data_IF_160528760408
#
_entry.id   IF_160528760408
#
_cell.length_a   1.000
_cell.length_b   1.000
_cell.length_c   1.000
_cell.angle_alpha   90.00
_cell.angle_beta   90.00
_cell.angle_gamma   90.00
#
_symmetry.space_group_name_H-M   'P 1'
#
loop_
_entity.id
_entity.type
_entity.pdbx_description
1 polymer ?
#
# COMPACT_ATOMS: atom_id res chain seq x y z
N UNK A 1 -19.85 9.44 26.14
CA UNK A 1 -19.98 9.00 24.23
C UNK A 1 -20.43 10.33 23.71
N UNK A 2 -18.95 11.27 23.15
CA UNK A 2 -19.54 12.44 21.95
C UNK A 2 -20.78 11.77 20.58
N UNK A 3 -21.22 12.05 20.46
CA UNK A 3 -22.32 12.24 19.11
C UNK A 3 -23.43 13.31 18.67
N UNK A 4 -23.24 13.11 17.20
CA UNK A 4 -24.20 13.84 16.75
C UNK A 4 -25.85 13.45 17.39
N UNK A 5 -26.77 14.36 17.14
CA UNK A 5 -27.84 14.09 17.77
C UNK A 5 -28.89 13.05 16.67
N UNK A 6 -28.62 12.89 15.69
CA UNK A 6 -28.89 11.90 14.65
C UNK A 6 -28.14 10.39 15.40
N UNK A 7 -27.18 10.67 15.85
CA UNK A 7 -26.42 9.38 16.12
C UNK A 7 -25.61 9.01 14.95
N UNK A 8 -25.32 9.88 13.79
CA UNK A 8 -24.60 9.22 12.38
C UNK A 8 -23.01 9.36 12.70
N UNK A 9 -22.34 9.96 13.67
CA UNK A 9 -21.29 10.49 13.58
C UNK A 9 -21.09 9.98 15.74
N UNK A 10 -20.51 9.45 15.51
CA UNK A 10 -20.14 9.33 17.10
C UNK A 10 -18.69 8.67 17.78
N UNK A 11 -18.21 9.45 19.41
CA UNK A 11 -16.94 9.02 19.80
C UNK A 11 -17.02 7.89 21.04
N UNK A 12 -16.82 6.83 20.95
CA UNK A 12 -16.81 5.96 22.30
C UNK A 12 -15.60 5.56 23.08
N UNK A 13 -15.27 5.80 24.00
CA UNK A 13 -13.97 5.51 24.51
C UNK A 13 -14.36 4.46 25.96
N UNK A 14 -13.63 2.96 25.47
CA UNK A 14 -14.35 2.43 26.42
C UNK A 14 -12.45 1.73 27.15
N UNK A 15 -12.57 1.19 28.04
CA UNK A 15 -11.42 0.59 28.67
C UNK A 15 -9.87 -0.29 28.30
N UNK A 16 -10.78 -0.54 26.74
CA UNK A 16 -9.74 -1.86 26.20
C UNK A 16 -10.06 -1.23 24.80
N UNK A 17 -10.80 -0.08 24.51
CA UNK A 17 -11.09 0.18 23.05
C UNK A 17 -11.68 1.77 22.72
N UNK A 18 -11.19 2.43 21.45
CA UNK A 18 -11.77 3.67 21.21
C UNK A 18 -12.37 3.03 19.74
N UNK A 19 -13.99 3.57 19.53
CA UNK A 19 -14.23 3.59 18.27
C UNK A 19 -14.95 4.72 17.83
N UNK A 20 -14.65 4.82 16.68
CA UNK A 20 -15.02 6.17 15.57
C UNK A 20 -15.98 5.67 14.78
N UNK A 21 -17.15 6.33 15.06
CA UNK A 21 -18.12 5.88 13.82
C UNK A 21 -18.47 7.57 13.05
N UNK A 22 -18.24 7.29 11.30
CA UNK A 22 -18.43 8.85 11.09
C UNK A 22 -18.58 8.64 9.28
N UNK A 23 -18.68 9.02 8.77
CA UNK A 23 -18.17 9.46 7.14
C UNK A 23 -16.84 9.67 6.80
N UNK A 24 -16.43 10.07 7.61
CA UNK A 24 -15.25 10.05 7.22
C UNK A 24 -14.47 10.76 8.80
N UNK A 25 -12.82 10.37 8.92
CA UNK A 25 -12.33 10.67 9.97
C UNK A 25 -10.81 11.33 9.44
N UNK A 26 -10.91 12.77 9.97
CA UNK A 26 -9.27 13.71 9.20
C UNK A 26 -8.58 13.77 10.55
N UNK A 27 -6.96 13.46 10.19
CA UNK A 27 -5.82 13.44 11.32
C UNK A 27 -4.91 14.64 10.85
N UNK A 28 -4.97 16.19 11.25
CA UNK A 28 -3.66 16.90 11.17
C UNK A 28 -3.03 17.12 12.00
N UNK A 29 -1.73 16.37 11.84
CA UNK A 29 -0.50 16.12 12.61
C UNK A 29 0.81 16.06 11.90
N UNK A 30 1.70 16.66 12.25
CA UNK A 30 3.64 16.32 11.52
C UNK A 30 3.34 14.90 11.71
N UNK A 31 3.02 14.25 12.73
CA UNK A 31 3.55 13.01 12.95
C UNK A 31 2.11 12.28 13.45
N UNK A 32 1.88 10.85 13.08
CA UNK A 32 1.03 10.13 13.43
C UNK A 32 1.50 8.67 14.04
N UNK A 33 2.24 7.89 14.86
CA UNK A 33 2.26 7.12 15.43
C UNK A 33 1.58 6.07 15.80
N UNK A 34 1.57 5.06 14.90
CA UNK A 34 0.21 4.01 15.80
C UNK A 34 1.51 2.69 15.99
N UNK A 35 1.25 2.18 16.89
CA UNK A 35 2.21 0.96 17.96
C UNK A 35 1.23 -0.04 17.89
N UNK A 36 1.26 -0.73 16.60
CA UNK A 36 0.55 -1.98 16.57
C UNK A 36 0.08 -2.16 14.97
N UNK A 37 -0.69 -3.67 14.92
CA UNK A 37 -1.46 -3.91 13.53
C UNK A 37 -2.20 -2.91 13.00
N UNK A 38 -2.17 -2.41 12.24
CA UNK A 38 -3.35 -1.69 11.56
C UNK A 38 -3.46 -2.68 10.53
N UNK A 39 -5.10 -2.72 10.40
CA UNK A 39 -5.79 -3.70 9.44
C UNK A 39 -6.88 -2.15 8.62
N UNK A 40 -6.39 -2.52 7.31
CA UNK A 40 -6.59 -1.32 6.17
C UNK A 40 -8.02 -2.59 5.66
N UNK A 41 -8.92 -2.21 5.81
CA UNK A 41 -10.39 -2.93 4.78
C UNK A 41 -10.73 -2.27 3.15
N UNK A 42 -9.86 -1.03 3.38
CA UNK A 42 -10.08 -0.46 1.61
C UNK A 42 -8.64 0.28 1.10
N UNK A 43 -8.96 0.89 -0.10
CA UNK A 43 -7.63 1.07 -0.72
C UNK A 43 -6.98 2.24 0.07
N UNK A 44 -5.37 2.24 -0.19
CA UNK A 44 -4.34 2.63 0.66
C UNK A 44 -4.60 4.11 -0.69
N UNK A 45 -4.38 5.19 -0.59
CA UNK A 45 -4.29 6.13 -1.41
C UNK A 45 -3.19 7.46 -0.39
N UNK A 46 -2.57 7.68 -1.44
CA UNK A 46 -1.55 8.85 -1.33
C UNK A 46 -1.73 9.59 -2.40
N UNK A 47 -2.53 11.30 -1.97
CA UNK A 47 -2.76 11.97 -2.86
C UNK A 47 -2.18 13.12 -3.35
N UNK A 48 -1.38 13.21 -5.05
CA UNK A 48 -0.58 13.30 -5.00
C UNK A 48 0.05 15.01 -4.83
N UNK A 49 -1.57 15.72 -4.84
CA UNK A 49 -1.45 17.26 -4.88
C UNK A 49 -1.04 17.89 -3.42
N UNK A 50 -1.32 16.65 -2.41
CA UNK A 50 -1.10 16.93 -0.87
C UNK A 50 -0.03 16.57 -0.17
N UNK A 51 1.10 15.76 -1.08
CA UNK A 51 2.13 15.19 -0.91
C UNK A 51 3.14 15.78 -1.27
N UNK A 52 4.53 16.51 -0.25
CA UNK A 52 5.73 16.80 -0.43
C UNK A 52 6.80 16.09 -0.22
N UNK A 53 7.87 15.46 -0.94
CA UNK A 53 8.78 15.28 -0.45
C UNK A 53 8.67 13.67 0.55
N UNK A 54 7.60 12.98 -0.59
CA UNK A 54 7.30 11.85 0.24
C UNK A 54 8.07 10.07 0.27
N UNK A 55 8.28 9.33 0.79
CA UNK A 55 8.40 8.12 0.99
C UNK A 55 7.52 7.15 1.65
N UNK A 56 7.36 6.16 1.72
CA UNK A 56 7.13 4.85 1.82
C UNK A 56 8.11 3.90 2.61
N UNK A 57 8.03 3.18 3.58
CA UNK A 57 9.40 2.66 3.92
C UNK A 57 8.95 1.02 4.83
N UNK A 58 9.57 0.23 4.40
CA UNK A 58 8.74 -0.89 4.95
C UNK A 58 10.00 -2.12 5.05
N UNK A 59 9.96 -2.38 6.82
CA UNK A 59 11.19 -3.14 6.70
C UNK A 59 11.08 -5.03 6.84
N UNK A 60 10.17 -5.07 6.43
CA UNK A 60 9.42 -6.75 6.35
C UNK A 60 8.84 -6.75 4.77
N UNK A 61 8.64 -8.37 4.59
CA UNK A 61 8.43 -8.55 3.27
C UNK A 61 7.39 -8.30 2.82
N UNK A 62 7.07 -7.60 1.44
CA UNK A 62 5.42 -6.71 1.12
C UNK A 62 4.90 -8.08 0.07
N UNK A 63 4.16 -8.76 0.67
CA UNK A 63 2.79 -9.57 -0.01
C UNK A 63 1.76 -9.11 -0.71
N UNK A 64 1.91 -9.20 -2.04
CA UNK A 64 1.53 -8.64 -3.15
C UNK A 64 0.38 -9.99 -3.51
N UNK A 65 -1.06 -9.94 -3.05
CA UNK A 65 -1.55 -11.10 -4.10
C UNK A 65 -1.96 -11.10 -5.89
N UNK A 66 -1.55 -9.86 -6.15
CA UNK A 66 -2.19 -9.66 -7.46
C UNK A 66 -1.06 -9.28 -8.36
N UNK A 67 -0.64 -8.21 -8.28
CA UNK A 67 0.15 -7.21 -9.07
C UNK A 67 0.65 -5.76 -8.26
N UNK A 68 2.04 -5.73 -9.06
CA UNK A 68 2.35 -4.38 -8.30
C UNK A 68 2.75 -4.04 -9.45
N UNK A 69 2.46 -2.54 -9.51
CA UNK A 69 3.02 -1.81 -10.61
C UNK A 69 4.11 -0.59 -10.41
N UNK A 70 5.42 -0.73 -11.07
CA UNK A 70 6.41 0.20 -10.69
C UNK A 70 6.75 0.73 -12.08
N UNK A 71 6.54 1.96 -11.77
CA UNK A 71 6.59 3.16 -12.92
C UNK A 71 5.90 2.58 -14.29
N UNK A 72 4.94 2.31 -14.03
CA UNK A 72 3.77 2.00 -15.26
C UNK A 72 3.99 0.74 -15.85
N UNK A 73 4.97 -0.50 -15.27
CA UNK A 73 5.24 -1.63 -15.37
C UNK A 73 4.87 -2.59 -14.38
N UNK A 74 4.11 -3.40 -15.25
CA UNK A 74 3.61 -4.77 -14.02
C UNK A 74 4.76 -5.67 -13.74
N UNK A 75 4.91 -5.84 -12.43
CA UNK A 75 5.54 -6.94 -11.97
C UNK A 75 5.35 -8.21 -12.30
N UNK A 76 4.27 -8.58 -12.40
CA UNK A 76 4.00 -10.02 -12.54
C UNK A 76 4.17 -10.02 -14.56
N UNK A 77 3.59 -9.10 -14.87
CA UNK A 77 3.51 -9.60 -16.43
C UNK A 77 4.46 -8.72 -17.28
N UNK A 78 6.09 -8.14 -16.91
CA UNK A 78 6.47 -7.62 -17.69
C UNK A 78 7.93 -8.73 -18.42
N UNK A 79 8.53 -8.13 -19.62
CA UNK A 79 8.72 -8.79 -20.35
C UNK A 79 10.45 -8.28 -20.55
N UNK A 80 11.35 -9.26 -21.30
CA UNK A 80 12.96 -8.23 -21.59
C UNK A 80 13.26 -8.50 -22.94
N UNK A 81 13.69 -7.78 -23.48
CA UNK A 81 14.64 -7.97 -24.78
C UNK A 81 15.58 -8.23 -24.58
N UNK A 82 15.95 -9.25 -25.35
CA UNK A 82 17.13 -9.84 -25.45
C UNK A 82 18.15 -9.73 -26.85
N UNK A 83 19.09 -9.03 -26.89
CA UNK A 83 19.38 -8.86 -27.61
C UNK A 83 21.17 -9.17 -28.00
N UNK A 84 21.90 -8.75 -28.96
CA UNK A 84 22.93 -10.14 -29.22
C UNK A 84 23.47 -11.14 -29.08
N UNK A 85 22.34 -12.05 -29.11
CA UNK A 85 22.01 -13.66 -29.11
C UNK A 85 22.30 -13.98 -30.87
N UNK A 86 22.77 -15.37 -31.26
CA UNK A 86 22.41 -15.77 -32.69
C UNK A 86 21.48 -16.18 -32.84
N UNK A 87 20.39 -15.42 -33.82
CA UNK A 87 19.16 -16.34 -33.96
C UNK A 87 19.15 -18.00 -34.05
N UNK A 88 18.05 -18.44 -33.43
CA UNK A 88 17.57 -19.71 -33.68
C UNK A 88 16.52 -20.35 -33.33
N UNK A 89 15.79 -21.46 -33.30
CA UNK A 89 14.67 -22.05 -33.38
C UNK A 89 14.18 -22.64 -31.94
N UNK A 90 15.91 -22.46 -30.84
CA UNK A 90 15.25 -23.34 -29.56
C UNK A 90 14.83 -22.48 -28.87
N UNK A 91 13.68 -22.78 -27.89
CA UNK A 91 13.56 -21.83 -26.63
C UNK A 91 14.00 -22.24 -25.27
N UNK A 92 14.72 -21.26 -24.17
CA UNK A 92 14.95 -21.43 -23.36
C UNK A 92 14.71 -20.55 -21.99
N UNK A 93 13.85 -21.31 -21.18
CA UNK A 93 13.78 -20.21 -20.02
C UNK A 93 14.68 -19.24 -19.05
N UNK A 94 14.78 -18.52 -19.02
CA UNK A 94 16.13 -17.95 -17.63
C UNK A 94 15.66 -18.40 -16.46
N UNK A 95 17.02 -18.45 -15.96
CA UNK A 95 16.76 -18.36 -14.41
C UNK A 95 16.31 -17.38 -13.82
N UNK A 96 16.02 -17.68 -12.05
CA UNK A 96 15.77 -16.51 -11.37
C UNK A 96 16.47 -15.28 -11.42
N UNK A 97 16.06 -14.01 -11.16
CA UNK A 97 17.43 -12.84 -11.02
C UNK A 97 18.21 -13.21 -9.82
N UNK A 98 19.25 -12.78 -10.62
CA UNK A 98 20.40 -12.46 -9.66
C UNK A 98 19.89 -12.27 -8.07
N UNK A 99 20.51 -12.01 -6.96
CA UNK A 99 20.45 -11.49 -5.32
C UNK A 99 21.18 -10.04 -6.22
N UNK A 100 20.21 -8.97 -5.61
CA UNK A 100 20.52 -7.22 -5.65
C UNK A 100 21.22 -7.16 -4.73
#
# INVERSE_FOLDING_TARGET
>A
ILKTEDGSSSVTVAPEEIRLKSKAVYLEAEDIFMNGKIHLNGPIVQDKEQMKDTTASLIGPLKVEKDAVINGVSASGHSHDVTGVQSGGSTITSKKPNPG
#
